data_IF_956245063207
#
_entry.id   IF_956245063207
#
_cell.length_a   1.000
_cell.length_b   1.000
_cell.length_c   1.000
_cell.angle_alpha   90.00
_cell.angle_beta   90.00
_cell.angle_gamma   90.00
#
_symmetry.space_group_name_H-M   'P 1'
#
loop_
_entity.id
_entity.type
_entity.pdbx_description
1 polymer ?
#
# COMPACT_ATOMS: atom_id res chain seq x y z
N UNK A 1 -1.07 -6.50 -7.51
CA UNK A 1 -1.00 -5.46 -6.83
C UNK A 1 -0.11 -4.83 -7.15
N UNK A 2 0.59 -5.31 -6.78
CA UNK A 2 2.45 -4.39 -6.72
C UNK A 2 3.00 -3.79 -8.60
N UNK A 3 2.48 -4.70 -9.19
CA UNK A 3 2.21 -3.79 -10.21
C UNK A 3 1.77 -2.67 -11.02
N UNK A 4 0.60 -2.94 -10.28
CA UNK A 4 -0.79 -1.53 -10.52
C UNK A 4 -0.28 -0.01 -9.73
N UNK A 5 0.37 -0.70 -8.24
CA UNK A 5 0.89 0.14 -7.56
C UNK A 5 2.27 1.36 -8.29
N UNK A 6 3.48 0.10 -8.76
CA UNK A 6 4.53 0.83 -9.19
C UNK A 6 4.05 1.17 -10.92
N UNK A 7 3.22 1.11 -11.42
CA UNK A 7 2.71 1.55 -12.64
C UNK A 7 2.24 2.83 -12.56
N UNK A 8 1.49 3.17 -11.59
CA UNK A 8 0.86 4.08 -11.10
C UNK A 8 1.54 5.42 -10.89
N UNK A 9 2.89 5.26 -9.67
CA UNK A 9 3.79 5.89 -9.32
C UNK A 9 4.42 6.86 -10.80
N UNK A 10 4.93 5.85 -11.47
CA UNK A 10 5.79 5.82 -12.58
C UNK A 10 4.95 6.66 -13.46
N UNK A 11 3.62 6.51 -13.51
CA UNK A 11 2.97 7.47 -14.41
C UNK A 11 3.00 8.95 -13.69
N UNK A 12 3.34 9.25 -12.37
CA UNK A 12 3.17 10.65 -11.83
C UNK A 12 4.58 11.02 -11.86
N UNK A 13 5.85 10.15 -11.94
CA UNK A 13 7.36 10.79 -12.49
C UNK A 13 8.18 10.05 -11.93
N UNK A 14 9.14 10.83 -11.48
CA UNK A 14 10.52 10.08 -11.47
C UNK A 14 10.60 9.75 -9.49
N UNK A 15 9.97 8.56 -9.38
CA UNK A 15 9.61 8.57 -7.85
C UNK A 15 10.64 7.08 -7.69
N UNK A 16 11.41 7.20 -6.14
CA UNK A 16 11.60 6.16 -5.88
C UNK A 16 10.43 5.87 -4.89
N UNK A 17 10.90 4.48 -4.95
CA UNK A 17 9.86 3.50 -4.16
C UNK A 17 10.68 3.00 -3.53
N UNK A 18 10.56 2.54 -2.17
CA UNK A 18 11.03 1.79 -1.17
C UNK A 18 10.60 0.18 -1.06
N UNK A 19 11.94 -0.41 -1.19
CA UNK A 19 11.35 -2.30 -1.15
C UNK A 19 11.49 -2.62 -0.36
N UNK A 20 12.14 -1.87 1.01
CA UNK A 20 12.14 -2.37 2.10
C UNK A 20 11.50 -2.86 3.03
N UNK A 21 10.07 -2.00 2.60
CA UNK A 21 9.04 -1.80 3.70
C UNK A 21 7.75 -2.18 2.61
N UNK A 22 6.46 -2.93 2.80
CA UNK A 22 5.91 -3.26 1.96
C UNK A 22 4.68 -3.38 3.13
N UNK A 23 3.79 -3.55 2.33
CA UNK A 23 2.08 -3.61 2.63
C UNK A 23 1.99 -5.15 3.62
N UNK A 24 0.95 -5.65 4.47
CA UNK A 24 1.05 -6.79 4.76
C UNK A 24 -0.33 -7.07 4.90
N UNK A 25 -0.73 -8.45 5.20
CA UNK A 25 -2.57 -8.57 5.47
C UNK A 25 -2.56 -8.43 7.37
N UNK A 26 -3.61 -7.92 7.56
CA UNK A 26 -4.20 -8.14 8.75
C UNK A 26 -5.20 -8.88 9.77
N UNK A 27 -5.11 -8.97 10.67
CA UNK A 27 -5.72 -10.54 11.52
C UNK A 27 -5.87 -10.07 12.91
N UNK A 28 -5.32 -11.26 13.74
CA UNK A 28 -5.18 -11.63 15.03
C UNK A 28 -3.88 -10.27 15.23
N UNK A 29 -2.82 -10.21 14.51
CA UNK A 29 -1.87 -9.31 14.66
C UNK A 29 -2.11 -8.06 13.59
N UNK A 30 -1.20 -7.13 13.97
CA UNK A 30 -1.22 -5.95 13.18
C UNK A 30 -0.40 -6.37 11.61
N UNK A 31 0.59 -6.91 12.06
CA UNK A 31 1.61 -7.42 10.43
C UNK A 31 0.72 -9.11 10.62
N UNK A 32 0.56 -9.77 8.94
CA UNK A 32 0.49 -11.19 8.89
C UNK A 32 0.77 -11.25 7.20
N UNK A 33 0.56 -12.15 7.19
CA UNK A 33 0.93 -12.88 5.46
C UNK A 33 -0.75 -12.49 5.02
N UNK A 34 -0.91 -12.02 3.95
CA UNK A 34 0.09 -12.13 2.71
C UNK A 34 1.34 -10.55 2.61
N UNK A 35 2.45 -10.49 2.47
CA UNK A 35 3.43 -9.17 2.04
C UNK A 35 2.02 -8.86 0.70
N UNK A 36 2.25 -7.25 1.25
CA UNK A 36 1.67 -6.43 -0.26
C UNK A 36 2.93 -5.90 -0.67
N UNK A 37 3.47 -6.26 -1.90
CA UNK A 37 4.01 -5.36 -2.74
C UNK A 37 3.70 -4.38 -3.21
N UNK A 38 4.46 -3.22 -3.11
CA UNK A 38 4.33 -1.76 -3.77
C UNK A 38 5.02 -1.93 -5.10
N UNK A 39 5.90 -2.67 -5.49
CA UNK A 39 6.68 -2.79 -6.52
C UNK A 39 6.38 -4.32 -7.60
N UNK A 40 6.81 -4.07 -8.44
CA UNK A 40 7.22 -5.72 -9.49
C UNK A 40 7.78 -6.80 -9.28
N UNK A 41 7.02 -7.70 -8.55
CA UNK A 41 7.95 -9.19 -8.19
C UNK A 41 7.23 -10.02 -9.23
N UNK A 42 8.23 -11.07 -9.22
CA UNK A 42 7.82 -12.17 -10.25
C UNK A 42 6.56 -13.09 -9.79
N UNK A 43 6.18 -13.70 -9.98
CA UNK A 43 4.46 -14.87 -10.16
C UNK A 43 3.87 -13.95 -9.41
N UNK A 44 2.38 -15.04 -9.56
CA UNK A 44 1.09 -14.55 -9.02
C UNK A 44 1.23 -15.09 -7.32
N UNK A 45 1.01 -13.82 -6.65
CA UNK A 45 1.04 -13.75 -5.31
C UNK A 45 -0.26 -14.89 -4.85
N UNK A 46 -1.23 -14.50 -3.66
CA UNK A 46 -1.83 -15.27 -3.10
C UNK A 46 -3.21 -14.93 -3.55
N UNK A 47 -4.32 -15.65 -4.05
CA UNK A 47 -5.16 -14.81 -4.28
C UNK A 47 -5.88 -13.88 -3.31
N UNK A 48 -6.70 -12.94 -3.89
CA UNK A 48 -7.62 -12.35 -3.15
C UNK A 48 -8.88 -13.02 -2.65
N UNK A 49 -9.58 -13.27 -1.92
CA UNK A 49 -10.42 -13.78 -1.23
C UNK A 49 -11.20 -13.49 -0.41
N UNK A 50 -12.43 -13.09 0.08
CA UNK A 50 -13.16 -13.14 0.56
C UNK A 50 -12.52 -12.93 2.32
N UNK A 51 -12.60 -12.63 3.48
CA UNK A 51 -12.31 -12.22 4.07
C UNK A 51 -10.55 -11.90 4.83
N UNK A 52 -10.34 -11.51 3.30
CA UNK A 52 -8.50 -10.94 3.36
C UNK A 52 -8.90 -9.50 3.69
N UNK A 53 -8.65 -9.11 4.63
CA UNK A 53 -8.10 -7.75 4.88
C UNK A 53 -6.80 -7.20 4.91
N UNK A 54 -6.16 -6.16 4.42
CA UNK A 54 -4.66 -5.84 3.84
C UNK A 54 -4.22 -4.34 4.23
N UNK A 55 -3.24 -3.99 4.46
CA UNK A 55 -2.60 -2.32 4.02
C UNK A 55 -1.89 -2.49 2.91
N UNK A 56 -2.24 -1.49 2.51
CA UNK A 56 -1.70 -0.94 1.25
C UNK A 56 -1.30 0.54 1.64
N UNK A 57 0.27 0.45 1.49
CA UNK A 57 0.82 1.61 2.17
C UNK A 57 2.25 1.49 1.53
N UNK A 58 2.15 2.46 0.28
CA UNK A 58 3.67 2.74 -0.49
C UNK A 58 4.18 4.10 0.54
N UNK A 59 5.71 3.73 0.38
CA UNK A 59 6.55 4.79 0.97
C UNK A 59 7.31 5.14 -0.78
N UNK A 60 7.48 6.47 -1.15
CA UNK A 60 7.78 6.91 -2.17
C UNK A 60 9.01 7.99 -1.68
N UNK A 61 10.61 8.35 -2.45
CA UNK A 61 10.65 9.37 -2.10
C UNK A 61 10.85 10.49 -3.91
N UNK A 62 10.90 11.54 -3.29
CA UNK A 62 11.74 12.39 -4.75
C UNK A 62 12.43 12.15 -5.17
N UNK A 63 13.78 11.43 -4.51
CA UNK A 63 14.98 11.30 -4.91
C UNK A 63 15.32 9.52 -4.86
N UNK A 64 16.40 9.06 -4.26
CA UNK A 64 16.49 7.98 -4.31
C UNK A 64 16.27 7.02 -3.53
N UNK A 65 15.36 5.80 -3.03
CA UNK A 65 14.82 5.08 -2.49
C UNK A 65 15.81 4.53 -1.22
N UNK A 66 17.02 4.72 -1.22
CA UNK A 66 17.86 4.73 -0.38
C UNK A 66 17.65 5.27 0.78
N UNK A 67 17.60 4.33 2.06
CA UNK A 67 17.21 5.07 3.31
C UNK A 67 18.59 4.66 4.38
N UNK A 68 18.38 5.35 5.26
CA UNK A 68 19.18 5.28 6.89
C UNK A 68 17.91 5.28 8.41
N UNK A 69 18.17 4.28 8.90
CA UNK A 69 17.18 4.64 10.22
C UNK A 69 18.35 5.44 11.03
N UNK A 70 17.83 6.32 11.75
CA UNK A 70 18.29 7.75 12.56
C UNK A 70 18.90 6.89 13.87
N UNK A 71 19.34 7.87 14.75
CA UNK A 71 20.32 7.25 16.25
C UNK A 71 19.18 7.07 17.16
N UNK A 72 18.28 7.04 16.58
CA UNK A 72 16.42 6.53 17.67
C UNK A 72 16.22 5.54 17.85
N UNK A 73 16.94 4.65 17.01
CA UNK A 73 16.59 3.38 16.27
C UNK A 73 15.11 2.99 15.35
N UNK A 74 14.22 4.28 15.35
CA UNK A 74 13.17 4.45 14.84
C UNK A 74 13.15 4.88 13.41
N UNK A 75 13.44 6.11 13.48
CA UNK A 75 12.78 6.90 12.57
C UNK A 75 13.87 6.73 11.18
N UNK A 76 13.23 6.43 9.94
CA UNK A 76 13.63 6.10 8.77
C UNK A 76 13.77 7.62 7.69
N UNK A 77 14.87 8.21 7.32
CA UNK A 77 14.79 9.34 6.25
C UNK A 77 15.75 8.60 5.25
N UNK A 78 14.97 9.53 4.06
CA UNK A 78 16.44 9.12 2.72
C UNK A 78 17.61 9.78 3.19
N UNK A 79 18.38 8.77 2.36
CA UNK A 79 19.92 8.95 2.32
C UNK A 79 20.37 10.69 1.87
N UNK A 80 19.44 10.69 0.71
CA UNK A 80 20.12 12.08 -0.21
C UNK A 80 19.47 13.43 0.38
N UNK A 81 18.43 13.25 1.60
CA UNK A 81 17.94 14.26 2.14
C UNK A 81 16.36 14.58 0.95
N UNK A 82 16.50 13.70 0.29
CA UNK A 82 14.94 14.01 -0.62
C UNK A 82 13.70 13.68 0.20
N UNK A 83 12.56 14.72 0.02
CA UNK A 83 10.93 14.78 0.26
C UNK A 83 10.80 13.27 0.25
N UNK A 84 10.24 12.69 1.51
CA UNK A 84 9.51 11.52 1.21
C UNK A 84 8.29 11.12 1.92
N UNK A 85 7.12 10.23 1.16
CA UNK A 85 5.80 10.10 1.62
C UNK A 85 5.61 9.08 1.49
N UNK A 86 4.83 8.66 2.81
CA UNK A 86 3.95 7.41 3.35
C UNK A 86 2.64 7.20 3.08
N UNK A 87 2.06 6.51 2.70
CA UNK A 87 0.40 6.83 2.76
C UNK A 87 -0.34 4.95 2.69
N UNK A 88 -0.48 5.24 4.03
CA UNK A 88 -1.49 3.58 4.06
C UNK A 88 -3.56 3.65 4.55
N UNK A 89 -3.69 2.44 3.37
CA UNK A 89 -5.32 2.33 3.73
C UNK A 89 -5.26 0.77 4.07
N UNK A 90 -6.48 0.37 4.97
CA UNK A 90 -6.82 -0.70 4.85
C UNK A 90 -8.13 -0.95 4.22
N UNK A 91 -7.94 -2.20 3.61
CA UNK A 91 -8.64 -2.53 2.56
C UNK A 91 -9.16 -3.70 3.22
N UNK A 92 -10.70 -4.30 3.71
CA UNK A 92 -11.51 -5.64 3.65
C UNK A 92 -11.95 -5.80 2.36
N UNK A 93 -12.08 -7.03 2.17
CA UNK A 93 -12.89 -7.98 0.71
C UNK A 93 -13.23 -8.78 1.66
N UNK A 94 -14.66 -8.25 0.63
CA UNK A 94 -15.52 -9.49 1.47
C UNK A 94 -16.67 -10.29 0.18
N UNK A 95 -17.37 -11.14 0.04
CA UNK A 95 -18.09 -12.00 -1.33
C UNK A 95 -18.93 -11.04 -2.15
N UNK A 96 -19.40 -9.86 -1.36
CA UNK A 96 -19.84 -8.90 -2.32
C UNK A 96 -18.88 -7.67 -3.14
N UNK A 97 -17.56 -7.18 -2.52
CA UNK A 97 -16.35 -6.39 -3.01
C UNK A 97 -15.96 -6.12 -2.07
N UNK A 98 -15.35 -4.73 -1.97
CA UNK A 98 -14.41 -4.47 -0.83
C UNK A 98 -14.65 -3.24 -0.36
N UNK A 99 -14.02 -3.07 0.69
CA UNK A 99 -14.28 -1.67 1.61
C UNK A 99 -13.07 -0.94 2.08
N UNK A 100 -12.69 0.25 1.86
CA UNK A 100 -11.48 1.04 2.67
C UNK A 100 -11.66 1.33 3.84
N UNK A 101 -11.62 0.57 5.32
CA UNK A 101 -12.04 0.68 6.18
C UNK A 101 -11.30 2.03 6.78
N UNK A 102 -10.32 2.71 6.42
CA UNK A 102 -9.46 4.02 6.64
C UNK A 102 -9.96 4.92 6.11
N UNK A 103 -10.91 4.66 5.20
CA UNK A 103 -11.81 6.28 4.71
C UNK A 103 -12.90 6.39 5.01
N UNK A 104 -13.49 7.36 5.47
CA UNK A 104 -14.52 8.30 6.25
C UNK A 104 -15.94 7.33 5.47
N UNK A 105 -16.01 7.65 4.11
CA UNK A 105 -16.72 6.80 2.79
C UNK A 105 -16.64 5.92 2.35
N UNK A 106 -15.79 4.89 3.07
CA UNK A 106 -15.47 3.04 2.18
C UNK A 106 -13.94 3.10 1.03
N UNK A 107 -14.10 4.38 0.89
CA UNK A 107 -13.60 4.77 -0.61
C UNK A 107 -14.27 5.06 -1.67
N UNK A 108 -15.32 5.60 -1.31
CA UNK A 108 -16.44 6.08 -2.48
C UNK A 108 -15.87 7.15 -3.55
N UNK A 109 -15.22 8.04 -3.00
CA UNK A 109 -14.62 9.31 -3.56
C UNK A 109 -13.38 8.67 -4.26
N UNK A 110 -12.19 8.28 -3.60
CA UNK A 110 -11.41 8.11 -3.89
C UNK A 110 -10.92 6.99 -5.31
N UNK A 111 -12.32 6.10 -5.11
CA UNK A 111 -12.07 4.80 -6.48
C UNK A 111 -13.40 5.03 -7.31
N UNK A 112 -13.75 5.96 -7.47
CA UNK A 112 -14.64 6.28 -8.29
C UNK A 112 -13.90 6.74 -9.59
N UNK A 113 -12.95 7.21 -9.87
CA UNK A 113 -12.59 7.89 -10.85
C UNK A 113 -12.15 6.23 -12.03
N UNK A 114 -11.85 5.33 -11.45
CA UNK A 114 -11.43 4.32 -11.26
C UNK A 114 -12.80 3.12 -11.99
N UNK A 115 -13.80 3.69 -11.67
CA UNK A 115 -15.11 3.06 -11.98
C UNK A 115 -15.59 1.97 -10.97
N UNK A 116 -14.95 1.98 -9.60
CA UNK A 116 -14.92 1.02 -8.69
C UNK A 116 -15.79 1.54 -7.49
N UNK A 117 -17.01 0.85 -7.43
CA UNK A 117 -17.87 0.74 -6.12
C UNK A 117 -17.94 0.40 -5.07
N UNK A 118 -16.91 0.48 -4.01
CA UNK A 118 -16.65 -0.08 -2.80
C UNK A 118 -18.16 -0.11 -1.93
N UNK A 119 -18.29 -1.67 -1.68
CA UNK A 119 -19.90 -1.89 -1.11
C UNK A 119 -19.25 -1.98 0.77
N UNK A 120 -19.98 -1.60 1.33
CA UNK A 120 -20.33 -1.45 3.08
C UNK A 120 -20.72 -2.89 3.12
N UNK A 121 -19.85 -3.52 4.18
CA UNK A 121 -19.48 -4.69 4.90
C UNK A 121 -20.95 -5.56 5.71
N UNK A 122 -21.87 -4.50 6.00
CA UNK A 122 -23.21 -4.85 6.60
C UNK A 122 -24.20 -5.00 5.49
#
# INVERSE_FOLDING_TARGET
MGEAIQGYIESKGDYGILEEYVGHGIGRSMHEDPAVYNYRVRGNGPKVVPGLVVAIEPMVTAGSAVTKVLGDGWTVSTKDASDASHWEHTVAVHDRGIWVLTAEDGGVAGLAPFGVVPVPLN
#
